data_IF_406521335841
#
_entry.id   IF_406521335841
#
_cell.length_a   1.000
_cell.length_b   1.000
_cell.length_c   1.000
_cell.angle_alpha   90.00
_cell.angle_beta   90.00
_cell.angle_gamma   90.00
#
_symmetry.space_group_name_H-M   'P 1'
#
loop_
_entity.id
_entity.type
_entity.pdbx_description
1 polymer ?
#
# COMPACT_ATOMS: atom_id res chain seq x y z
N UNK A 1 -61.71 -9.07 11.03
CA UNK A 1 -61.59 -8.68 9.80
C UNK A 1 -60.04 -8.31 9.84
N UNK A 2 -59.26 -8.91 9.53
CA UNK A 2 -57.85 -7.87 9.67
C UNK A 2 -57.78 -7.44 8.02
N UNK A 3 -57.34 -6.30 7.67
CA UNK A 3 -57.55 -5.72 6.59
C UNK A 3 -56.28 -6.13 6.43
N UNK A 4 -55.39 -6.36 5.01
CA UNK A 4 -54.30 -6.67 4.58
C UNK A 4 -53.64 -5.63 3.92
N UNK A 5 -52.66 -4.88 4.40
CA UNK A 5 -52.30 -3.69 3.53
C UNK A 5 -51.07 -4.16 2.79
N UNK A 6 -51.35 -3.39 1.34
CA UNK A 6 -50.75 -3.96 0.25
C UNK A 6 -48.48 -2.94 0.01
N UNK A 7 -47.66 -3.61 -0.47
CA UNK A 7 -46.46 -3.06 -0.77
C UNK A 7 -46.77 -1.75 -1.67
N UNK A 8 -46.06 -0.52 -1.57
CA UNK A 8 -46.17 0.27 -2.13
C UNK A 8 -44.66 0.29 -3.06
N UNK A 9 -44.96 0.11 -4.23
CA UNK A 9 -43.66 0.35 -5.38
C UNK A 9 -43.24 1.70 -5.24
N UNK A 10 -42.20 1.40 -5.26
CA UNK A 10 -41.37 3.19 -5.37
C UNK A 10 -40.53 3.20 -6.86
N UNK A 11 -40.72 4.18 -7.50
CA UNK A 11 -40.18 4.25 -9.06
C UNK A 11 -38.84 4.13 -8.90
N UNK A 12 -38.04 3.65 -10.38
CA UNK A 12 -36.95 3.52 -10.44
C UNK A 12 -36.16 4.89 -11.07
N UNK A 13 -35.61 5.83 -10.32
CA UNK A 13 -34.83 6.45 -10.80
C UNK A 13 -33.40 5.89 -11.97
N UNK A 14 -34.01 6.26 -13.16
CA UNK A 14 -32.44 6.39 -13.80
C UNK A 14 -31.54 7.27 -14.30
N UNK A 15 -30.59 7.43 -13.85
CA UNK A 15 -29.42 8.23 -14.14
C UNK A 15 -28.63 8.00 -15.21
N UNK A 16 -28.72 8.88 -16.30
CA UNK A 16 -28.17 8.63 -17.75
C UNK A 16 -26.90 9.42 -17.30
N UNK A 17 -25.43 8.75 -18.00
CA UNK A 17 -24.05 9.68 -18.13
C UNK A 17 -23.92 8.78 -19.60
N UNK A 18 -24.19 9.58 -20.17
CA UNK A 18 -23.77 9.72 -21.58
C UNK A 18 -21.91 9.91 -21.78
N UNK A 19 -21.12 8.81 -21.67
CA UNK A 19 -19.51 9.04 -21.96
C UNK A 19 -19.33 8.25 -23.52
N UNK A 20 -19.02 9.27 -24.32
CA UNK A 20 -18.49 8.32 -25.92
C UNK A 20 -17.01 7.89 -25.55
N UNK A 21 -17.37 6.52 -26.00
CA UNK A 21 -15.87 5.79 -26.07
C UNK A 21 -15.16 5.88 -27.41
N UNK A 22 -14.35 6.97 -27.09
CA UNK A 22 -13.50 7.22 -28.75
C UNK A 22 -12.24 5.85 -28.73
N UNK A 23 -12.35 5.54 -29.30
CA UNK A 23 -10.86 4.42 -29.73
C UNK A 23 -9.77 4.88 -28.84
N UNK A 24 -8.36 4.22 -28.67
CA UNK A 24 -7.46 4.42 -27.96
C UNK A 24 -6.52 5.40 -29.00
N UNK A 25 -5.65 6.12 -28.62
CA UNK A 25 -4.64 6.31 -29.58
C UNK A 25 -3.26 5.51 -29.83
N UNK A 26 -3.41 5.36 -30.97
CA UNK A 26 -2.38 4.64 -31.83
C UNK A 26 -0.55 5.23 -31.11
N UNK A 27 0.29 4.51 -30.82
CA UNK A 27 1.56 5.15 -31.36
C UNK A 27 1.66 5.69 -32.50
N UNK A 28 2.44 6.34 -32.93
CA UNK A 28 2.89 6.82 -34.33
C UNK A 28 3.79 5.68 -35.21
N UNK A 29 3.12 5.68 -36.04
CA UNK A 29 4.14 4.10 -37.29
C UNK A 29 5.21 5.30 -37.86
N UNK A 30 6.57 4.78 -37.69
CA UNK A 30 7.37 5.68 -38.71
C UNK A 30 7.06 4.95 -40.40
N UNK A 31 7.09 5.53 -41.01
CA UNK A 31 6.86 5.49 -42.89
C UNK A 31 8.45 5.61 -42.66
N UNK A 32 9.27 4.06 -43.00
CA UNK A 32 10.43 3.71 -43.92
C UNK A 32 10.17 3.96 -45.46
N UNK A 33 10.44 5.01 -45.84
CA UNK A 33 10.62 5.52 -47.30
C UNK A 33 12.31 4.78 -47.83
N UNK A 34 11.89 3.79 -48.71
CA UNK A 34 13.14 3.34 -48.95
C UNK A 34 13.62 4.39 -50.04
N UNK A 35 14.74 4.70 -49.98
CA UNK A 35 15.58 5.56 -51.53
C UNK A 35 16.54 5.19 -51.51
N UNK A 36 16.66 4.36 -52.58
CA UNK A 36 18.20 3.56 -52.85
C UNK A 36 19.12 4.68 -53.43
N UNK A 37 20.07 5.17 -53.10
CA UNK A 37 21.18 6.00 -53.16
C UNK A 37 22.35 5.53 -53.75
N UNK A 38 22.66 5.42 -54.52
CA UNK A 38 24.27 5.18 -54.87
C UNK A 38 25.73 5.78 -54.67
N UNK A 39 26.49 4.18 -54.54
CA UNK A 39 27.69 4.52 -54.11
C UNK A 39 28.98 5.74 -55.10
N UNK A 40 29.24 6.73 -54.59
CA UNK A 40 30.87 7.07 -55.17
C UNK A 40 31.79 7.36 -54.12
N UNK A 41 32.86 6.48 -54.28
CA UNK A 41 34.48 6.93 -53.53
C UNK A 41 34.94 7.96 -53.64
N UNK A 42 35.16 8.63 -52.68
CA UNK A 42 36.10 10.10 -52.92
C UNK A 42 36.86 10.27 -51.41
N UNK A 43 38.25 10.48 -52.13
CA UNK A 43 39.41 9.96 -51.49
C UNK A 43 39.62 11.79 -51.00
N UNK A 44 39.75 12.13 -49.52
CA UNK A 44 40.49 13.33 -49.20
C UNK A 44 40.46 14.01 -47.99
N UNK A 45 41.48 13.64 -47.06
CA UNK A 45 41.85 14.73 -46.29
C UNK A 45 41.92 14.64 -44.42
N UNK A 46 42.48 14.17 -43.55
CA UNK A 46 42.86 14.89 -42.14
C UNK A 46 41.66 15.76 -41.97
N UNK A 47 41.37 16.41 -40.98
CA UNK A 47 42.21 16.32 -39.75
C UNK A 47 40.95 16.58 -38.43
N UNK A 48 41.04 16.66 -37.22
CA UNK A 48 40.58 16.52 -35.96
C UNK A 48 40.18 15.25 -35.32
N UNK A 49 40.79 14.11 -34.06
CA UNK A 49 40.25 14.00 -33.59
C UNK A 49 39.17 14.78 -32.11
N UNK A 50 37.78 13.85 -32.71
CA UNK A 50 36.52 14.38 -31.71
C UNK A 50 36.88 13.11 -30.78
N UNK A 51 36.93 12.66 -29.90
CA UNK A 51 37.15 11.50 -28.41
C UNK A 51 35.62 11.79 -28.03
N UNK A 52 34.47 11.13 -29.01
CA UNK A 52 33.28 10.76 -27.77
C UNK A 52 33.64 9.86 -26.86
N UNK A 53 33.81 10.80 -25.99
CA UNK A 53 34.67 10.13 -24.14
C UNK A 53 33.43 11.12 -23.19
N UNK A 54 31.71 10.56 -23.60
CA UNK A 54 31.01 11.00 -22.82
C UNK A 54 30.22 9.96 -22.88
N UNK A 55 29.76 9.56 -21.28
CA UNK A 55 29.20 8.67 -20.83
C UNK A 55 30.12 7.49 -20.04
N UNK A 56 30.86 7.40 -19.69
CA UNK A 56 31.59 6.56 -18.87
C UNK A 56 31.69 6.86 -17.26
N UNK A 57 31.67 8.27 -17.28
CA UNK A 57 31.83 8.48 -15.32
C UNK A 57 30.71 9.01 -14.80
N UNK A 58 29.41 9.14 -15.55
CA UNK A 58 28.37 8.93 -14.47
C UNK A 58 27.94 7.47 -13.99
N UNK A 59 27.89 6.72 -15.00
CA UNK A 59 27.64 5.44 -13.95
C UNK A 59 28.16 5.10 -13.01
N UNK A 60 29.43 5.09 -12.98
CA UNK A 60 30.27 5.04 -11.94
C UNK A 60 30.18 5.35 -10.74
N UNK A 61 29.96 6.68 -10.77
CA UNK A 61 29.69 7.78 -9.74
C UNK A 61 28.61 7.38 -8.90
N UNK A 62 27.49 6.79 -9.56
CA UNK A 62 26.04 6.66 -8.94
C UNK A 62 26.21 5.31 -8.52
N UNK A 63 27.52 4.31 -9.09
CA UNK A 63 27.32 3.06 -8.21
C UNK A 63 28.10 3.41 -6.98
N UNK A 64 28.99 4.38 -6.92
CA UNK A 64 29.94 4.53 -5.56
C UNK A 64 29.05 5.52 -4.61
N UNK A 65 28.09 6.46 -4.91
CA UNK A 65 26.75 6.83 -4.05
C UNK A 65 26.41 5.20 -3.77
N UNK A 66 25.80 4.51 -3.78
CA UNK A 66 25.10 3.70 -3.53
C UNK A 66 26.03 2.62 -2.61
N UNK A 67 27.56 2.58 -2.53
CA UNK A 67 28.21 1.91 -1.63
C UNK A 67 28.50 2.40 -0.42
N UNK A 68 28.22 4.02 -0.27
CA UNK A 68 28.68 4.94 0.98
C UNK A 68 27.42 5.24 1.96
N UNK A 69 26.24 4.80 1.25
CA UNK A 69 24.94 5.16 2.06
C UNK A 69 24.45 4.11 2.71
N UNK A 70 25.25 4.25 4.34
CA UNK A 70 24.84 3.94 5.37
C UNK A 70 23.15 4.27 6.19
N UNK A 71 22.20 3.24 5.72
CA UNK A 71 20.89 3.88 5.89
C UNK A 71 20.79 2.84 7.92
N UNK A 72 21.05 3.65 8.87
CA UNK A 72 20.91 3.69 9.89
C UNK A 72 18.93 3.85 10.44
N UNK A 73 18.66 2.80 10.47
CA UNK A 73 16.45 2.76 11.36
C UNK A 73 16.65 2.77 12.93
N UNK A 74 15.83 3.59 13.10
CA UNK A 74 15.61 3.90 14.71
C UNK A 74 14.05 3.07 14.70
N UNK A 75 14.45 1.94 15.62
CA UNK A 75 12.92 1.07 15.71
C UNK A 75 12.63 0.97 17.33
N UNK A 76 11.11 0.95 17.30
CA UNK A 76 10.56 0.65 18.84
C UNK A 76 9.72 -0.26 18.52
N UNK A 77 9.21 -1.05 20.00
CA UNK A 77 8.00 -2.07 19.91
C UNK A 77 7.80 -2.51 21.41
N UNK A 78 6.17 -2.61 21.40
CA UNK A 78 5.91 -2.86 22.34
C UNK A 78 4.73 -3.88 22.34
N UNK A 79 3.91 -3.44 23.35
CA UNK A 79 2.65 -4.52 23.59
C UNK A 79 1.54 -3.65 24.04
N UNK A 80 0.30 -3.76 23.68
CA UNK A 80 -1.02 -3.69 23.48
C UNK A 80 -2.62 -4.72 24.29
N UNK A 81 -2.56 -4.41 25.10
CA UNK A 81 -4.03 -5.51 25.78
C UNK A 81 -5.02 -4.64 25.71
N UNK A 82 -6.03 -5.64 25.06
CA UNK A 82 -7.19 -5.51 24.67
C UNK A 82 -7.94 -5.63 26.23
N UNK A 83 -8.87 -4.68 26.37
CA UNK A 83 -9.57 -4.65 27.51
C UNK A 83 -9.99 -6.00 27.69
N UNK A 84 -9.96 -6.37 29.28
CA UNK A 84 -10.17 -7.96 29.38
C UNK A 84 -11.96 -7.92 29.08
N UNK A 85 -11.88 -9.14 28.79
CA UNK A 85 -13.67 -9.02 28.37
C UNK A 85 -14.67 -8.32 27.37
N UNK A 86 -13.98 -7.36 26.57
CA UNK A 86 -14.31 -6.74 25.49
C UNK A 86 -15.29 -7.28 24.26
N UNK A 87 -15.26 -8.49 24.39
CA UNK A 87 -15.34 -9.39 23.26
C UNK A 87 -15.83 -10.36 23.77
N UNK A 88 -16.23 -10.88 25.24
CA UNK A 88 -16.59 -12.69 25.62
C UNK A 88 -18.07 -12.78 24.93
N UNK A 89 -18.92 -11.54 24.66
CA UNK A 89 -20.27 -11.51 24.21
C UNK A 89 -20.28 -10.59 22.95
N UNK A 90 -21.59 -11.28 22.27
CA UNK A 90 -22.40 -10.40 21.42
C UNK A 90 -21.69 -11.22 19.88
N UNK A 91 -22.21 -10.67 18.77
CA UNK A 91 -22.54 -11.06 17.68
C UNK A 91 -22.08 -10.03 16.66
N UNK A 92 -21.14 -10.40 15.21
CA UNK A 92 -20.70 -9.47 14.18
C UNK A 92 -19.72 -8.78 14.75
N UNK A 93 -19.53 -7.70 13.75
CA UNK A 93 -17.81 -7.09 14.29
C UNK A 93 -17.86 -6.48 15.16
N UNK A 94 -17.05 -6.88 16.09
CA UNK A 94 -16.40 -5.80 17.23
C UNK A 94 -15.43 -5.63 16.83
N UNK A 95 -14.80 -4.10 17.63
CA UNK A 95 -13.57 -3.53 17.40
C UNK A 95 -13.29 -3.25 19.21
N UNK A 96 -11.85 -2.93 19.18
CA UNK A 96 -11.75 -2.01 20.25
C UNK A 96 -10.24 -1.26 19.54
N UNK A 97 -10.61 0.27 19.85
CA UNK A 97 -8.84 0.78 19.04
C UNK A 97 -7.79 0.87 20.72
N UNK A 98 -6.48 0.53 19.92
CA UNK A 98 -5.53 0.69 21.34
C UNK A 98 -4.58 2.05 20.38
N UNK A 99 -4.35 2.46 21.40
CA UNK A 99 -2.94 3.33 20.97
C UNK A 99 -1.77 2.91 21.83
N UNK A 100 -0.81 3.35 20.75
CA UNK A 100 0.92 3.69 21.22
C UNK A 100 1.58 4.84 20.94
N UNK A 101 2.36 5.44 21.71
CA UNK A 101 2.72 6.59 21.31
C UNK A 101 4.70 6.40 21.06
N UNK A 102 5.29 7.13 20.06
CA UNK A 102 6.58 7.03 19.66
C UNK A 102 7.41 8.31 19.79
N UNK A 103 8.30 8.55 19.33
CA UNK A 103 9.22 9.70 18.81
C UNK A 103 9.96 9.35 17.83
N UNK A 104 9.20 9.26 16.40
CA UNK A 104 10.20 9.18 15.06
C UNK A 104 10.56 10.55 14.46
N UNK A 105 11.49 10.54 13.62
CA UNK A 105 11.87 11.67 12.93
C UNK A 105 11.19 11.33 11.54
N UNK A 106 10.74 10.01 11.55
CA UNK A 106 9.81 10.22 10.09
C UNK A 106 8.72 9.20 10.30
N UNK A 107 8.02 9.12 9.16
CA UNK A 107 6.61 8.39 9.84
C UNK A 107 7.14 6.34 9.29
N UNK A 108 6.98 5.63 10.79
CA UNK A 108 7.56 4.89 10.88
C UNK A 108 6.90 3.42 9.90
N UNK A 109 7.51 2.74 9.49
CA UNK A 109 6.63 1.39 8.95
C UNK A 109 6.09 0.34 9.92
N UNK A 110 5.10 0.32 10.36
CA UNK A 110 4.49 -0.52 11.53
C UNK A 110 4.11 -1.90 11.12
N UNK A 111 4.43 -2.96 11.79
CA UNK A 111 4.04 -4.27 11.78
C UNK A 111 3.30 -4.82 13.38
N UNK A 112 2.16 -5.50 13.01
CA UNK A 112 1.45 -5.71 14.26
C UNK A 112 1.18 -7.04 14.02
N UNK A 113 0.89 -8.00 15.17
CA UNK A 113 0.93 -9.25 15.24
C UNK A 113 0.40 -9.65 16.57
N UNK A 114 -0.12 -10.82 17.05
CA UNK A 114 -1.21 -11.13 17.89
C UNK A 114 -0.47 -12.01 18.97
N UNK A 115 0.18 -11.19 20.18
CA UNK A 115 1.26 -11.99 21.15
C UNK A 115 0.61 -12.78 22.37
N UNK A 116 -0.88 -12.74 22.63
CA UNK A 116 -1.87 -13.66 23.58
C UNK A 116 -3.05 -13.82 23.09
N UNK A 117 -3.61 -14.81 23.06
CA UNK A 117 -5.40 -15.17 23.02
C UNK A 117 -5.75 -15.85 23.92
N UNK A 118 -6.79 -15.87 24.68
CA UNK A 118 -7.78 -16.46 25.35
C UNK A 118 -9.25 -16.39 24.60
N UNK A 119 -9.59 -17.39 23.86
CA UNK A 119 -10.39 -17.27 23.31
C UNK A 119 -11.91 -18.82 23.93
N UNK A 120 -12.49 -18.09 23.85
CA UNK A 120 -13.86 -18.99 23.62
C UNK A 120 -13.36 -20.44 23.00
N UNK A 121 -14.39 -21.28 23.12
CA UNK A 121 -14.15 -22.62 22.31
C UNK A 121 -15.33 -22.08 21.31
N UNK A 122 -14.86 -23.02 20.19
CA UNK A 122 -15.65 -22.93 18.49
C UNK A 122 -14.65 -22.27 17.73
N UNK A 123 -15.40 -21.41 16.98
CA UNK A 123 -14.40 -20.42 16.06
C UNK A 123 -13.59 -19.55 16.17
N UNK A 124 -12.44 -19.46 15.73
CA UNK A 124 -11.79 -18.49 16.40
C UNK A 124 -11.22 -17.43 15.33
N UNK A 125 -12.10 -16.18 15.21
CA UNK A 125 -11.69 -14.95 14.60
C UNK A 125 -11.22 -13.56 15.37
N UNK A 126 -10.28 -13.59 14.84
CA UNK A 126 -9.65 -12.52 15.42
C UNK A 126 -8.24 -11.68 14.22
N UNK A 127 -8.57 -10.53 14.56
CA UNK A 127 -8.15 -9.49 13.61
C UNK A 127 -7.17 -8.34 14.38
N UNK A 128 -5.87 -8.32 14.18
CA UNK A 128 -5.26 -6.85 14.65
C UNK A 128 -4.91 -6.13 13.25
N UNK A 129 -4.81 -5.11 12.81
CA UNK A 129 -4.85 -3.92 12.26
C UNK A 129 -4.00 -2.85 12.60
N UNK A 130 -3.24 -2.15 11.54
CA UNK A 130 -2.97 -0.93 12.28
C UNK A 130 -4.21 -0.01 11.28
N UNK A 131 -4.12 1.42 12.10
CA UNK A 131 -5.14 1.93 11.71
C UNK A 131 -4.79 3.24 11.09
N UNK A 132 -3.86 3.55 11.88
CA UNK A 132 -3.06 4.77 11.56
C UNK A 132 -1.95 5.07 11.74
N UNK A 133 -0.89 5.68 11.12
CA UNK A 133 0.48 5.92 11.79
C UNK A 133 1.14 7.30 11.44
N UNK A 134 1.86 7.87 12.63
CA UNK A 134 2.26 9.33 12.37
C UNK A 134 3.20 8.98 13.07
N UNK A 135 4.53 10.22 13.15
CA UNK A 135 5.75 10.09 14.01
C UNK A 135 5.75 10.24 15.23
N UNK A 136 3.96 10.15 15.88
CA UNK A 136 4.37 10.50 17.36
C UNK A 136 2.97 9.10 17.84
N UNK A 137 2.34 8.78 16.67
CA UNK A 137 1.06 8.35 17.06
C UNK A 137 1.23 7.00 16.36
N UNK A 138 0.25 5.79 17.20
CA UNK A 138 0.49 4.54 16.34
C UNK A 138 -1.09 4.36 17.14
N UNK A 139 -2.02 3.74 15.93
CA UNK A 139 -3.62 3.49 16.46
C UNK A 139 -3.38 2.24 15.77
N UNK A 140 -3.66 1.08 16.64
CA UNK A 140 -3.88 -0.49 16.16
C UNK A 140 -5.56 -0.65 16.33
N UNK A 141 -6.32 -1.22 15.64
CA UNK A 141 -7.78 -2.04 16.05
C UNK A 141 -6.93 -3.60 15.88
N UNK A 142 -7.65 -3.56 17.35
CA UNK A 142 -8.17 -5.49 17.34
C UNK A 142 -9.41 -5.90 17.31
N UNK A 143 -9.89 -6.42 16.68
CA UNK A 143 -11.28 -7.01 16.72
C UNK A 143 -11.99 -8.53 16.35
N UNK A 144 -12.70 -9.31 16.57
CA UNK A 144 -13.83 -10.00 16.48
C UNK A 144 -14.61 -10.02 15.46
N UNK A 145 -15.74 -11.45 15.12
CA UNK A 145 -16.57 -11.02 14.55
C UNK A 145 -17.44 -12.75 14.17
N UNK A 146 -18.37 -12.55 13.75
CA UNK A 146 -19.83 -13.05 13.93
C UNK A 146 -19.81 -13.70 15.91
N UNK A 147 -19.89 -15.14 15.98
CA UNK A 147 -19.90 -15.45 16.86
C UNK A 147 -18.75 -15.46 18.30
N UNK A 148 -17.70 -15.00 17.31
CA UNK A 148 -16.62 -15.20 18.39
C UNK A 148 -16.13 -14.99 19.71
N UNK A 149 -16.46 -15.17 20.95
CA UNK A 149 -15.62 -14.84 22.17
C UNK A 149 -14.32 -14.35 22.45
N UNK A 150 -14.15 -13.56 22.88
CA UNK A 150 -12.33 -13.02 23.30
C UNK A 150 -12.36 -12.62 24.55
N UNK A 151 -12.00 -13.39 25.42
CA UNK A 151 -11.75 -13.07 26.78
C UNK A 151 -10.72 -12.15 27.22
N UNK A 152 -9.31 -12.26 26.72
CA UNK A 152 -8.11 -11.39 26.47
C UNK A 152 -7.30 -11.60 25.40
N UNK A 153 -7.05 -10.68 25.11
CA UNK A 153 -5.54 -10.63 23.99
C UNK A 153 -4.74 -9.36 23.99
N UNK A 154 -3.74 -9.95 23.61
CA UNK A 154 -2.37 -8.57 23.41
C UNK A 154 -2.07 -9.28 22.07
N UNK A 155 -1.80 -7.51 21.34
CA UNK A 155 -1.12 -7.23 19.72
C UNK A 155 0.28 -6.57 20.42
N UNK A 156 1.73 -7.25 20.06
CA UNK A 156 3.03 -6.81 19.93
C UNK A 156 2.71 -6.28 18.56
N UNK A 157 3.52 -4.84 18.53
CA UNK A 157 3.80 -3.93 17.65
C UNK A 157 4.93 -3.77 17.66
N UNK A 158 5.60 -3.36 16.29
CA UNK A 158 7.13 -3.07 16.07
C UNK A 158 6.92 -2.17 15.08
N UNK A 159 8.05 -0.64 14.91
CA UNK A 159 7.63 0.28 14.37
C UNK A 159 9.40 0.52 14.14
N UNK A 160 9.38 0.96 12.45
CA UNK A 160 10.91 1.44 12.22
C UNK A 160 11.27 2.47 11.31
N UNK A 161 12.08 3.56 11.46
CA UNK A 161 11.99 4.69 10.69
C UNK A 161 13.32 5.08 9.95
#
# INVERSE_FOLDING_TARGET
MYEQAEPVRSPVSGSGSGRTTGPPSQPPTVHLSASRGRARYGKGATYKREEDQETSDTYEEAEALKRGATFTSEGEAGVLKAPGGAFSSGFGDRFRVLNATGAFRTTPVVTVGLGYLDHSVGHIRVMASVESVTTTNLTVRIGTWYDSGLYSASIHWMACA
#
